data_IF_489629761520
#
_entry.id   IF_489629761520
#
_cell.length_a   1.000
_cell.length_b   1.000
_cell.length_c   1.000
_cell.angle_alpha   90.00
_cell.angle_beta   90.00
_cell.angle_gamma   90.00
#
_symmetry.space_group_name_H-M   'P 1'
#
loop_
_entity.id
_entity.type
_entity.pdbx_description
1 polymer ?
#
# COMPACT_ATOMS: atom_id res chain seq x y z
N UNK A 1 20.27 -45.87 63.29
CA UNK A 1 21.13 -45.22 63.10
C UNK A 1 20.99 -43.44 63.33
N UNK A 2 20.02 -42.83 63.51
CA UNK A 2 20.69 -42.52 65.18
C UNK A 2 21.96 -41.59 65.16
N UNK A 3 22.33 -40.79 65.50
CA UNK A 3 21.49 -39.36 66.16
C UNK A 3 21.85 -38.19 66.10
N UNK A 4 20.38 -36.75 66.08
CA UNK A 4 20.75 -36.20 67.22
C UNK A 4 22.04 -35.39 67.71
N UNK A 5 21.97 -34.21 66.75
CA UNK A 5 21.55 -32.77 68.41
C UNK A 5 22.39 -32.05 68.87
N UNK A 6 23.19 -31.20 68.94
CA UNK A 6 23.83 -30.34 69.99
C UNK A 6 23.03 -28.83 69.33
N UNK A 7 22.38 -27.97 69.91
CA UNK A 7 22.33 -25.68 70.10
C UNK A 7 22.97 -25.67 71.24
N UNK A 8 23.11 -24.49 71.50
CA UNK A 8 23.59 -23.59 72.36
C UNK A 8 24.15 -22.43 72.43
N UNK A 9 24.44 -21.75 71.92
CA UNK A 9 25.47 -20.42 72.30
C UNK A 9 25.61 -19.46 73.43
N UNK A 10 26.76 -19.27 73.10
CA UNK A 10 27.46 -17.86 73.87
C UNK A 10 28.10 -16.65 73.34
N UNK A 11 27.52 -15.71 73.54
CA UNK A 11 27.74 -13.95 73.07
C UNK A 11 29.02 -13.07 73.60
N UNK A 12 29.37 -12.19 72.86
CA UNK A 12 30.11 -11.00 73.24
C UNK A 12 31.51 -10.44 73.24
N UNK A 13 32.42 -10.34 72.30
CA UNK A 13 32.88 -8.79 72.72
C UNK A 13 33.35 -8.13 71.29
N UNK A 14 33.23 -6.93 71.14
CA UNK A 14 33.55 -6.17 70.22
C UNK A 14 34.98 -5.66 70.05
N UNK A 15 35.78 -5.55 68.72
CA UNK A 15 36.07 -4.52 68.57
C UNK A 15 36.92 -4.68 66.78
N UNK A 16 36.08 -3.38 66.46
CA UNK A 16 36.82 -2.35 65.08
C UNK A 16 36.97 -2.96 64.22
N UNK A 17 36.31 -3.38 62.78
CA UNK A 17 37.31 -2.99 61.65
C UNK A 17 36.23 -2.44 60.96
N UNK A 18 36.66 -1.63 60.34
CA UNK A 18 35.92 0.18 59.35
C UNK A 18 36.05 -1.16 57.91
N UNK A 19 34.81 -1.47 56.93
CA UNK A 19 35.21 -1.67 55.40
C UNK A 19 34.05 -1.87 55.10
N UNK A 20 33.36 -1.00 54.53
CA UNK A 20 32.49 -0.44 53.29
C UNK A 20 31.59 -1.45 53.28
N UNK A 21 30.36 -1.51 53.78
CA UNK A 21 29.41 -1.73 53.38
C UNK A 21 29.09 -1.70 51.63
N UNK A 22 29.61 -3.45 50.62
CA UNK A 22 28.51 -2.73 49.36
C UNK A 22 27.55 -3.75 49.66
N UNK A 23 26.37 -2.78 49.75
CA UNK A 23 25.30 -3.15 49.19
C UNK A 23 25.00 -3.22 47.90
N UNK A 24 24.66 -4.61 47.61
CA UNK A 24 23.95 -5.38 46.65
C UNK A 24 22.74 -5.07 46.90
N UNK A 25 22.27 -4.08 46.18
CA UNK A 25 20.95 -3.08 45.67
C UNK A 25 20.25 -5.05 45.04
N UNK A 26 19.14 -5.81 45.79
CA UNK A 26 18.22 -6.60 45.07
C UNK A 26 16.99 -5.86 44.41
N UNK A 27 17.57 -5.13 42.59
CA UNK A 27 16.52 -4.65 42.50
C UNK A 27 15.33 -5.34 42.53
N UNK A 28 14.76 -5.08 43.03
CA UNK A 28 12.96 -5.22 43.37
C UNK A 28 12.43 -5.58 41.83
N UNK A 29 11.48 -7.18 41.71
CA UNK A 29 10.40 -7.25 40.77
C UNK A 29 9.30 -5.90 40.53
N UNK A 30 9.32 -4.90 40.68
CA UNK A 30 8.79 -3.35 40.81
C UNK A 30 9.52 -2.75 40.19
N UNK A 31 11.32 -3.25 39.85
CA UNK A 31 11.99 -1.79 39.22
C UNK A 31 12.01 -2.76 37.56
N UNK A 32 11.85 -4.03 37.51
CA UNK A 32 12.00 -4.61 36.33
C UNK A 32 10.66 -3.98 35.49
N UNK A 33 10.01 -3.45 35.45
CA UNK A 33 9.31 -2.70 35.03
C UNK A 33 9.91 -1.05 34.31
N UNK A 34 11.02 -1.52 33.82
CA UNK A 34 11.85 -0.32 33.34
C UNK A 34 13.23 -1.15 32.54
N UNK A 35 13.19 -1.13 30.88
CA UNK A 35 12.45 -0.03 30.27
C UNK A 35 12.18 -1.31 28.96
N UNK A 36 11.10 -0.54 28.18
CA UNK A 36 10.60 -0.93 26.89
C UNK A 36 11.77 -0.75 26.00
N UNK A 37 12.79 -0.17 25.72
CA UNK A 37 13.58 0.27 24.48
C UNK A 37 15.19 -0.43 24.94
N UNK A 38 15.58 -1.00 24.42
CA UNK A 38 17.18 -1.46 24.61
C UNK A 38 17.97 -0.41 25.31
N UNK A 39 19.14 -0.63 25.41
CA UNK A 39 20.26 0.37 25.99
C UNK A 39 20.77 1.05 25.28
N UNK A 40 20.55 2.33 24.39
CA UNK A 40 20.83 3.34 23.41
C UNK A 40 22.20 3.26 23.02
N UNK A 41 23.64 2.91 23.85
CA UNK A 41 24.83 2.42 23.37
C UNK A 41 24.88 1.34 22.49
N UNK A 42 24.30 0.30 22.72
CA UNK A 42 24.14 -0.77 22.17
C UNK A 42 23.43 -0.85 20.44
N UNK A 43 22.59 -0.05 21.11
CA UNK A 43 21.48 0.09 19.05
C UNK A 43 22.18 1.27 18.12
N UNK A 44 22.94 2.24 18.76
CA UNK A 44 23.82 3.30 18.29
C UNK A 44 24.33 3.11 17.38
N UNK A 45 23.85 3.23 15.83
CA UNK A 45 23.34 4.61 15.77
C UNK A 45 21.52 5.37 15.63
N UNK A 46 20.76 4.19 15.86
CA UNK A 46 19.58 3.60 15.82
C UNK A 46 19.43 3.87 17.40
N UNK A 47 17.86 4.80 17.36
CA UNK A 47 17.58 5.23 18.31
C UNK A 47 16.32 4.72 18.80
N UNK A 48 15.81 4.30 20.20
CA UNK A 48 14.72 3.58 20.21
C UNK A 48 13.88 4.76 21.26
N UNK A 49 12.10 4.23 20.69
CA UNK A 49 11.50 5.57 21.37
C UNK A 49 10.25 4.47 21.70
N UNK A 50 9.37 5.25 23.36
CA UNK A 50 8.71 4.28 23.44
C UNK A 50 7.24 4.96 23.33
N UNK A 51 6.46 4.78 22.97
CA UNK A 51 5.04 5.56 22.35
C UNK A 51 4.21 5.43 23.69
N UNK A 52 2.47 5.94 24.11
CA UNK A 52 2.05 5.69 24.81
C UNK A 52 1.37 4.96 25.21
N UNK A 53 0.82 3.83 24.57
CA UNK A 53 0.47 2.26 24.48
C UNK A 53 1.77 1.91 24.75
N UNK A 54 3.10 1.70 25.07
CA UNK A 54 3.83 1.14 25.34
C UNK A 54 4.35 0.42 23.83
N UNK A 55 4.11 0.59 22.65
CA UNK A 55 4.34 0.15 21.25
C UNK A 55 6.25 0.69 21.14
N UNK A 56 7.17 0.22 20.75
CA UNK A 56 8.49 0.94 20.52
C UNK A 56 8.53 1.04 19.07
N UNK A 57 9.01 2.13 18.90
CA UNK A 57 9.88 2.86 17.55
C UNK A 57 11.01 2.61 17.49
N UNK A 58 11.73 2.03 16.41
CA UNK A 58 13.19 1.90 16.19
C UNK A 58 13.23 2.83 14.73
N UNK A 59 13.97 4.04 14.84
CA UNK A 59 14.58 4.63 13.70
C UNK A 59 16.02 4.88 14.00
N UNK A 60 16.42 3.83 12.25
CA UNK A 60 17.75 3.45 12.17
C UNK A 60 18.15 4.51 11.09
N UNK A 61 17.80 5.92 10.59
CA UNK A 61 17.51 6.60 9.32
C UNK A 61 19.54 7.10 9.47
N UNK A 62 19.97 6.84 10.57
CA UNK A 62 21.69 7.54 10.58
C UNK A 62 22.05 6.62 10.43
N UNK A 63 22.01 5.06 10.38
CA UNK A 63 23.26 4.04 9.56
C UNK A 63 23.86 4.19 8.63
N UNK A 64 25.18 3.67 8.79
CA UNK A 64 26.22 3.82 7.99
C UNK A 64 26.70 2.84 7.04
N UNK A 65 25.72 1.58 7.12
CA UNK A 65 25.71 0.70 6.55
C UNK A 65 24.94 -0.48 7.08
N UNK A 66 24.55 -1.23 5.68
CA UNK A 66 23.68 -2.68 6.35
C UNK A 66 24.17 -3.46 7.30
N UNK A 67 25.92 -3.25 7.08
CA UNK A 67 26.28 -3.97 8.41
C UNK A 67 26.01 -3.47 9.98
N UNK A 68 26.02 -2.16 9.74
CA UNK A 68 25.75 -1.32 11.20
C UNK A 68 24.30 -1.65 11.56
N UNK A 69 23.44 -1.60 10.29
CA UNK A 69 22.03 -2.28 10.81
C UNK A 69 22.07 -3.39 11.16
N UNK A 70 22.63 -4.27 10.91
CA UNK A 70 22.75 -6.30 11.06
C UNK A 70 23.47 -6.08 13.04
N UNK A 71 24.28 -4.99 13.16
CA UNK A 71 25.45 -5.01 14.24
C UNK A 71 24.13 -4.37 15.58
N UNK A 72 23.29 -3.34 14.98
CA UNK A 72 21.70 -2.98 15.89
C UNK A 72 20.90 -4.11 16.58
N UNK A 73 20.87 -4.86 15.33
CA UNK A 73 19.10 -6.20 15.45
C UNK A 73 20.35 -7.19 16.30
N UNK A 74 21.46 -7.35 15.91
CA UNK A 74 22.55 -8.48 16.90
C UNK A 74 22.80 -8.43 18.39
N UNK A 75 22.85 -7.19 18.54
CA UNK A 75 22.76 -6.58 20.78
C UNK A 75 22.08 -7.80 21.25
N UNK A 76 21.94 -7.96 22.50
CA UNK A 76 21.01 -8.53 23.47
C UNK A 76 19.60 -7.75 23.46
N UNK A 77 18.72 -7.31 22.78
CA UNK A 77 17.61 -6.60 23.00
C UNK A 77 16.50 -7.31 23.66
N UNK A 78 15.79 -6.99 25.02
CA UNK A 78 14.99 -7.63 26.40
C UNK A 78 13.97 -8.10 25.20
N UNK A 79 13.14 -7.39 24.08
CA UNK A 79 11.92 -7.20 23.94
C UNK A 79 12.47 -7.27 22.06
N UNK A 80 11.67 -8.17 20.95
CA UNK A 80 12.00 -8.26 19.78
C UNK A 80 11.05 -7.78 19.18
N UNK A 81 9.41 -7.58 19.90
CA UNK A 81 8.47 -6.68 18.99
C UNK A 81 8.65 -5.53 18.78
N UNK A 82 8.47 -5.47 18.15
CA UNK A 82 8.77 -3.41 17.57
C UNK A 82 7.66 -3.09 17.02
N UNK A 83 6.63 -2.09 17.30
CA UNK A 83 5.49 -1.41 16.56
C UNK A 83 5.93 -1.17 15.23
N UNK A 84 6.94 0.19 15.07
CA UNK A 84 7.54 0.31 14.04
C UNK A 84 9.26 0.32 13.64
N UNK A 85 9.55 0.05 12.68
CA UNK A 85 10.97 0.51 12.00
C UNK A 85 10.71 1.61 10.88
N UNK A 86 12.11 2.75 11.35
CA UNK A 86 11.82 3.89 10.50
C UNK A 86 13.16 4.33 9.87
N UNK A 87 13.50 4.00 8.10
CA UNK A 87 15.04 4.40 7.64
C UNK A 87 14.79 5.55 6.30
N UNK A 88 14.72 7.22 7.08
CA UNK A 88 14.49 8.09 6.14
C UNK A 88 16.05 8.82 5.80
N UNK A 89 15.65 8.86 4.74
CA UNK A 89 17.32 9.85 3.36
C UNK A 89 18.61 9.01 3.89
N UNK A 90 18.30 8.01 4.05
CA UNK A 90 19.61 6.79 4.33
C UNK A 90 20.28 6.27 2.62
N UNK A 91 21.39 7.17 2.31
CA UNK A 91 22.08 6.52 1.29
C UNK A 91 23.19 5.79 1.48
N UNK A 92 23.13 5.91 2.70
CA UNK A 92 24.17 4.31 3.06
C UNK A 92 23.87 2.86 2.83
N UNK A 93 22.10 2.46 3.10
CA UNK A 93 22.15 0.92 2.44
C UNK A 93 21.20 0.85 0.88
N UNK A 94 22.02 0.64 0.59
CA UNK A 94 21.51 0.19 -0.66
C UNK A 94 21.25 -1.34 -1.28
N UNK A 95 21.17 -2.22 0.03
CA UNK A 95 20.64 -3.34 0.17
C UNK A 95 20.18 -4.07 1.33
N UNK A 96 18.48 -4.42 1.54
CA UNK A 96 18.17 -4.80 2.67
C UNK A 96 18.57 -6.63 2.83
N UNK A 97 19.62 -6.89 3.68
CA UNK A 97 19.17 -8.78 3.00
C UNK A 97 18.88 -9.45 4.63
N UNK A 98 18.93 -10.73 4.07
CA UNK A 98 18.51 -11.50 5.38
C UNK A 98 19.43 -11.50 6.81
N UNK A 99 18.73 -11.50 7.47
CA UNK A 99 19.17 -11.06 8.91
C UNK A 99 20.08 -9.68 9.09
N UNK A 100 19.79 -8.58 8.54
CA UNK A 100 20.20 -7.14 8.72
C UNK A 100 19.11 -6.62 9.67
N UNK A 101 18.02 -7.36 10.16
CA UNK A 101 16.90 -7.18 11.15
C UNK A 101 17.25 -8.25 12.13
N UNK A 102 17.69 -8.80 11.87
CA UNK A 102 18.11 -9.88 12.99
C UNK A 102 16.08 -10.99 13.87
N UNK A 103 16.50 -11.31 14.96
CA UNK A 103 15.08 -11.56 15.48
C UNK A 103 14.20 -10.78 15.83
N UNK A 104 14.36 -9.32 15.50
CA UNK A 104 13.08 -8.32 15.64
C UNK A 104 12.22 -8.04 15.16
N UNK A 105 11.07 -8.23 15.38
CA UNK A 105 10.00 -8.07 14.59
C UNK A 105 9.18 -6.91 14.46
N UNK A 106 8.44 -7.21 13.05
CA UNK A 106 7.91 -4.75 13.31
C UNK A 106 6.44 -5.24 12.97
N UNK A 107 5.71 -4.54 13.50
CA UNK A 107 4.49 -4.24 12.92
C UNK A 107 4.50 -3.32 11.46
N UNK A 108 4.95 -2.42 11.62
CA UNK A 108 5.14 -1.77 10.79
C UNK A 108 6.72 -1.39 9.99
N UNK A 109 6.84 -1.03 8.52
CA UNK A 109 8.39 -1.05 8.08
C UNK A 109 8.20 -0.14 7.38
N UNK A 110 8.54 1.14 7.25
CA UNK A 110 8.68 2.67 6.95
C UNK A 110 10.25 2.78 6.29
N UNK A 111 9.94 3.05 4.77
CA UNK A 111 11.75 3.16 4.38
C UNK A 111 11.29 4.04 3.46
N UNK A 112 12.03 5.44 3.56
CA UNK A 112 11.66 6.46 3.01
C UNK A 112 12.90 7.32 2.48
N UNK A 113 13.01 8.01 0.98
CA UNK A 113 13.96 8.30 0.50
C UNK A 113 15.68 7.59 0.75
N UNK A 114 16.31 7.94 0.30
CA UNK A 114 17.66 7.03 -0.06
C UNK A 114 17.77 6.27 -1.49
N UNK A 115 18.85 5.90 -1.17
CA UNK A 115 19.38 4.96 -2.38
C UNK A 115 19.21 3.55 -2.01
N UNK A 116 18.40 3.16 -1.55
CA UNK A 116 17.69 1.46 -1.58
C UNK A 116 17.27 0.92 -2.63
N UNK A 117 17.98 -0.16 -3.58
CA UNK A 117 17.87 -0.47 -4.91
C UNK A 117 17.51 -2.16 -4.63
N UNK A 118 17.55 -2.86 -3.29
CA UNK A 118 17.20 -4.14 -3.28
C UNK A 118 16.91 -4.81 -1.85
N UNK A 119 15.80 -5.25 -2.01
CA UNK A 119 15.50 -5.83 -0.93
C UNK A 119 15.40 -7.54 -0.78
N UNK A 120 16.12 -8.05 -0.28
CA UNK A 120 16.78 -9.43 -0.54
C UNK A 120 16.05 -10.67 0.11
N UNK A 121 15.28 -11.97 -0.74
CA UNK A 121 14.57 -12.81 -0.24
C UNK A 121 15.08 -12.75 1.33
N UNK A 122 13.68 -13.42 2.11
CA UNK A 122 14.06 -13.13 3.70
C UNK A 122 14.70 -11.97 5.02
N UNK A 123 14.80 -10.89 3.78
CA UNK A 123 14.58 -9.76 4.48
C UNK A 123 14.22 -9.25 5.69
N UNK A 124 12.34 -10.03 5.47
CA UNK A 124 11.89 -9.80 6.49
C UNK A 124 11.23 -10.79 7.10
N UNK A 125 12.08 -11.95 7.64
CA UNK A 125 11.30 -13.24 7.14
C UNK A 125 10.81 -13.32 9.01
N UNK A 126 11.58 -12.40 9.99
CA UNK A 126 11.16 -12.98 11.41
C UNK A 126 9.49 -11.86 11.49
N UNK A 127 9.37 -10.70 10.48
CA UNK A 127 8.05 -10.20 10.53
C UNK A 127 6.71 -10.87 10.11
N UNK A 128 6.89 -11.98 8.97
CA UNK A 128 5.98 -12.92 8.22
C UNK A 128 4.97 -12.98 9.16
N UNK A 129 4.71 -13.00 10.43
CA UNK A 129 3.69 -13.24 11.45
C UNK A 129 3.40 -11.70 12.61
N UNK A 130 3.97 -10.56 12.17
CA UNK A 130 3.31 -9.54 12.62
C UNK A 130 3.74 -8.16 11.95
N UNK A 131 4.04 -7.94 10.81
CA UNK A 131 4.17 -6.72 9.71
C UNK A 131 2.57 -6.78 9.29
N UNK A 132 1.74 -5.75 9.49
CA UNK A 132 0.75 -5.46 8.65
C UNK A 132 0.96 -4.36 8.03
N UNK A 133 1.58 -3.35 7.72
CA UNK A 133 2.49 -2.08 6.84
C UNK A 133 3.63 -2.65 6.21
N UNK A 134 3.75 -2.34 4.84
CA UNK A 134 5.09 -1.90 4.33
C UNK A 134 5.01 -0.91 3.54
N UNK A 135 6.11 -0.41 4.08
CA UNK A 135 5.97 1.39 3.19
C UNK A 135 7.61 1.27 2.86
N UNK A 136 7.90 1.25 1.13
CA UNK A 136 9.67 1.74 0.80
C UNK A 136 9.02 2.26 -0.39
N UNK A 137 9.05 4.02 -0.03
CA UNK A 137 9.15 4.98 -0.90
C UNK A 137 9.81 5.54 -1.48
N UNK A 138 10.02 6.11 -2.68
CA UNK A 138 11.11 7.26 -3.19
C UNK A 138 12.89 7.00 -3.05
N UNK A 139 12.86 5.74 -2.74
CA UNK A 139 14.34 4.67 -3.47
C UNK A 139 14.50 4.43 -4.24
N UNK A 140 15.10 3.59 -4.78
CA UNK A 140 16.37 3.27 -6.23
C UNK A 140 15.60 1.90 -6.25
N UNK A 141 14.18 1.16 -5.51
CA UNK A 141 13.75 0.05 -5.40
C UNK A 141 13.80 -0.89 -6.57
N UNK A 142 14.81 -1.37 -7.60
CA UNK A 142 14.44 -2.17 -8.51
C UNK A 142 14.28 -3.96 -8.24
N UNK A 143 14.63 -4.46 -7.14
CA UNK A 143 14.41 -5.90 -6.60
C UNK A 143 13.29 -5.37 -5.73
N UNK A 144 12.24 -6.48 -5.08
CA UNK A 144 11.48 -6.34 -4.56
C UNK A 144 11.15 -8.13 -4.01
N UNK A 145 11.04 -9.28 -3.27
CA UNK A 145 10.87 -10.68 -3.50
C UNK A 145 9.39 -10.66 -3.62
N UNK A 146 8.53 -10.46 -4.59
CA UNK A 146 7.00 -10.42 -4.06
C UNK A 146 6.84 -12.00 -4.34
N UNK A 147 7.42 -12.98 -4.30
CA UNK A 147 6.82 -14.18 -3.90
C UNK A 147 6.86 -14.41 -2.52
N UNK A 148 7.90 -14.01 -1.63
CA UNK A 148 7.43 -14.06 -0.20
C UNK A 148 5.90 -13.29 0.20
N UNK A 149 5.12 -12.41 -0.15
CA UNK A 149 4.28 -11.75 -0.09
C UNK A 149 3.26 -12.89 0.53
N UNK A 150 3.00 -14.29 -0.08
CA UNK A 150 2.68 -15.23 0.53
C UNK A 150 2.87 -15.71 1.81
N UNK A 151 3.75 -15.47 2.59
CA UNK A 151 4.14 -15.52 3.29
C UNK A 151 3.55 -14.68 5.00
N UNK A 152 3.27 -13.58 4.59
CA UNK A 152 2.80 -12.84 5.49
C UNK A 152 1.33 -12.67 5.59
N UNK A 153 1.09 -13.24 6.87
CA UNK A 153 -0.22 -13.77 7.72
C UNK A 153 -0.70 -12.62 8.69
N UNK A 154 -0.27 -11.58 8.01
CA UNK A 154 -0.94 -10.05 8.73
C UNK A 154 -0.89 -8.49 7.98
N UNK A 155 -0.14 -8.60 6.48
CA UNK A 155 0.28 -8.03 6.13
C UNK A 155 -0.85 -7.44 5.68
N UNK A 156 -1.59 -6.05 5.10
CA UNK A 156 -2.50 -5.61 4.71
C UNK A 156 -2.28 -4.55 3.84
N UNK A 157 -1.40 -3.73 4.05
CA UNK A 157 -0.82 -2.32 2.72
C UNK A 157 0.59 -2.96 2.78
N UNK A 158 1.04 -2.14 1.09
CA UNK A 158 1.87 -3.20 0.94
C UNK A 158 2.31 -1.58 -0.52
N UNK A 159 3.22 -0.88 0.10
CA UNK A 159 3.31 0.76 -0.81
C UNK A 159 4.75 0.47 -1.45
N UNK A 160 4.67 0.36 -2.94
CA UNK A 160 6.33 0.51 -2.95
C UNK A 160 6.55 1.15 -4.21
N UNK A 161 5.58 2.72 -3.93
CA UNK A 161 5.55 3.65 -4.88
C UNK A 161 6.74 4.55 -4.95
N UNK A 162 6.73 5.12 -6.40
CA UNK A 162 8.31 5.97 -6.78
C UNK A 162 9.11 5.24 -6.73
N UNK A 163 9.85 4.30 -7.29
CA UNK A 163 10.78 3.61 -7.33
C UNK A 163 11.04 2.97 -8.72
N UNK A 164 12.20 2.34 -9.07
CA UNK A 164 12.49 1.57 -10.19
C UNK A 164 12.01 0.20 -10.30
N UNK A 165 11.20 -0.70 -10.08
CA UNK A 165 10.55 -1.40 -10.07
C UNK A 165 10.12 -1.96 -11.52
N UNK A 166 10.68 -2.51 -12.03
CA UNK A 166 10.25 -3.12 -13.52
C UNK A 166 9.10 -4.47 -14.00
N UNK A 167 8.55 -4.27 -15.02
CA UNK A 167 7.23 -5.45 -14.74
C UNK A 167 6.43 -5.71 -13.30
N UNK A 168 5.40 -6.17 -14.06
CA UNK A 168 4.08 -6.45 -12.33
C UNK A 168 4.31 -7.52 -12.43
N UNK A 169 4.41 -7.92 -10.51
CA UNK A 169 4.75 -9.51 -10.29
C UNK A 169 3.69 -10.38 -10.28
N UNK A 170 3.97 -11.39 -10.07
CA UNK A 170 2.83 -12.25 -10.00
C UNK A 170 2.86 -12.56 -8.73
N UNK A 171 1.77 -11.82 -7.47
CA UNK A 171 1.45 -12.42 -6.46
C UNK A 171 0.35 -12.72 -6.01
N UNK A 172 0.49 -13.37 -4.58
CA UNK A 172 -0.62 -13.98 -4.36
C UNK A 172 -0.55 -13.63 -2.55
N UNK A 173 -1.60 -13.30 -2.04
CA UNK A 173 -1.90 -13.20 -0.32
C UNK A 173 -3.05 -12.94 0.20
N UNK A 174 -3.60 -13.94 1.00
CA UNK A 174 -4.44 -14.11 2.12
C UNK A 174 -5.03 -12.69 2.58
N UNK A 175 -4.00 -11.69 3.02
CA UNK A 175 -4.37 -11.02 3.77
C UNK A 175 -4.57 -9.29 3.13
N UNK A 176 -3.46 -9.16 2.23
CA UNK A 176 -3.51 -7.84 1.04
C UNK A 176 -4.47 -7.51 1.07
N UNK A 177 -4.58 -5.92 1.64
CA UNK A 177 -5.97 -5.07 1.29
C UNK A 177 -6.24 -3.80 0.12
N UNK A 178 -4.48 -3.33 0.09
CA UNK A 178 -4.08 -2.50 -0.58
C UNK A 178 -2.21 -2.84 -0.99
N UNK A 179 -2.63 -2.34 -2.65
CA UNK A 179 -1.29 -2.74 -3.22
C UNK A 179 -1.20 -1.58 -4.10
N UNK A 180 -0.18 -0.74 -3.58
CA UNK A 180 0.08 0.70 -4.72
C UNK A 180 1.86 0.53 -5.04
N UNK A 181 1.64 0.92 -6.75
CA UNK A 181 3.06 0.41 -7.40
C UNK A 181 3.51 1.37 -8.38
N UNK A 182 2.37 2.63 -7.68
CA UNK A 182 2.49 4.17 -9.02
C UNK A 182 3.55 4.31 -8.84
N UNK A 183 4.05 5.03 -9.76
CA UNK A 183 5.53 5.83 -10.38
C UNK A 183 6.61 4.49 -10.23
N UNK A 184 6.80 3.53 -11.18
CA UNK A 184 7.10 2.58 -11.45
C UNK A 184 7.15 2.35 -12.84
N UNK A 185 8.04 1.45 -13.25
CA UNK A 185 7.89 1.61 -14.58
C UNK A 185 7.42 -0.36 -15.41
N UNK A 186 6.33 -0.33 -14.46
CA UNK A 186 5.49 -1.84 -14.64
C UNK A 186 5.12 -2.14 -16.01
N UNK A 187 4.98 -1.20 -16.81
CA UNK A 187 4.29 -1.61 -18.16
C UNK A 187 3.13 -2.42 -18.59
N UNK A 188 3.46 -3.59 -18.68
CA UNK A 188 2.22 -4.71 -18.77
C UNK A 188 1.49 -5.46 -17.56
N UNK A 189 0.54 -5.57 -17.31
CA UNK A 189 -0.07 -6.94 -16.22
C UNK A 189 -0.36 -7.85 -16.92
N UNK A 190 -0.11 -8.99 -16.82
CA UNK A 190 -0.15 -10.38 -16.81
C UNK A 190 -1.66 -10.70 -16.50
N UNK A 191 -2.01 -11.52 -17.13
CA UNK A 191 -3.65 -12.19 -16.46
C UNK A 191 -3.26 -13.48 -15.11
N UNK A 192 -2.43 -13.56 -15.01
CA UNK A 192 -2.06 -14.50 -13.90
C UNK A 192 -1.53 -13.86 -12.20
N UNK A 193 -1.41 -12.51 -12.85
CA UNK A 193 -0.40 -11.42 -11.82
C UNK A 193 -1.49 -11.29 -10.58
N UNK A 194 -2.69 -11.57 -10.88
CA UNK A 194 -3.57 -10.75 -9.72
C UNK A 194 -4.38 -11.87 -9.16
N UNK A 195 -4.21 -13.14 -9.65
CA UNK A 195 -5.23 -14.24 -9.44
C UNK A 195 -5.67 -14.60 -7.85
N UNK A 196 -5.17 -14.39 -7.37
CA UNK A 196 -5.01 -14.90 -5.59
C UNK A 196 -4.91 -13.63 -4.49
N UNK A 197 -5.59 -12.94 -4.56
CA UNK A 197 -5.94 -11.67 -4.46
C UNK A 197 -7.30 -11.67 -3.41
N UNK A 198 -7.53 -12.63 -2.70
CA UNK A 198 -9.14 -12.26 -2.45
C UNK A 198 -9.49 -11.26 -1.80
N UNK A 199 -8.84 -10.59 -0.77
CA UNK A 199 -8.92 -9.48 0.26
C UNK A 199 -8.75 -8.28 0.02
N UNK A 200 -8.09 -7.72 -1.31
CA UNK A 200 -7.51 -6.88 -1.98
C UNK A 200 -8.79 -5.47 -1.93
N UNK A 201 -8.98 -4.45 -1.73
CA UNK A 201 -9.79 -3.26 -2.16
C UNK A 201 -9.18 -2.56 -2.97
N UNK A 202 -7.42 -2.08 -3.31
CA UNK A 202 -7.37 -1.10 -3.70
C UNK A 202 -6.25 -1.78 -4.51
N UNK A 203 -5.79 -0.86 -5.67
CA UNK A 203 -4.93 -0.94 -6.81
C UNK A 203 -4.29 -0.21 -7.10
N UNK A 204 -3.15 0.52 -6.61
CA UNK A 204 -2.29 1.55 -6.99
C UNK A 204 -1.22 1.32 -8.54
N UNK A 205 -1.94 1.98 -9.65
CA UNK A 205 -0.99 1.72 -10.47
C UNK A 205 -0.97 2.91 -11.81
N UNK A 206 -0.95 4.04 -10.98
CA UNK A 206 -0.70 5.48 -11.50
C UNK A 206 0.61 5.90 -12.01
N UNK A 207 0.74 6.42 -13.17
CA UNK A 207 2.25 6.77 -13.69
C UNK A 207 2.92 5.71 -13.54
N UNK A 208 2.02 4.33 -14.28
CA UNK A 208 3.04 3.39 -14.18
C UNK A 208 3.61 2.68 -15.74
N UNK A 209 3.47 3.30 -16.64
CA UNK A 209 3.94 3.28 -18.27
C UNK A 209 2.93 2.01 -18.45
N UNK A 210 1.48 1.70 -18.23
CA UNK A 210 0.94 0.96 -18.95
C UNK A 210 0.11 1.22 -19.88
N UNK A 211 0.48 0.86 -20.88
CA UNK A 211 -0.23 1.05 -22.29
C UNK A 211 -1.68 -0.13 -22.87
N UNK A 212 -1.83 -0.87 -21.96
CA UNK A 212 -2.37 -1.95 -22.39
C UNK A 212 -3.62 -2.19 -20.96
N UNK A 213 -4.87 -2.83 -20.88
CA UNK A 213 -5.34 -3.49 -20.19
C UNK A 213 -6.12 -4.54 -20.60
N UNK A 214 -5.80 -6.19 -20.00
CA UNK A 214 -6.31 -6.96 -21.00
C UNK A 214 -7.64 -7.27 -20.37
N UNK A 215 -8.66 -8.20 -20.92
CA UNK A 215 -9.43 -8.89 -20.22
C UNK A 215 -9.51 -9.60 -19.12
N UNK A 216 -10.23 -9.36 -18.21
CA UNK A 216 -10.34 -9.92 -16.93
C UNK A 216 -9.05 -10.00 -16.13
N UNK A 217 -8.32 -9.12 -16.47
CA UNK A 217 -6.66 -8.33 -16.02
C UNK A 217 -7.61 -8.40 -13.93
N UNK A 218 -8.49 -7.61 -14.07
CA UNK A 218 -8.71 -7.70 -12.56
C UNK A 218 -9.92 -8.78 -12.11
N UNK A 219 -10.02 -10.08 -12.69
CA UNK A 219 -11.12 -11.36 -12.37
C UNK A 219 -10.63 -11.70 -11.22
N UNK A 220 -11.58 -12.13 -10.87
CA UNK A 220 -11.01 -13.12 -9.20
C UNK A 220 -10.66 -12.26 -7.93
N UNK A 221 -10.81 -10.96 -8.07
CA UNK A 221 -10.61 -9.72 -7.13
C UNK A 221 -12.09 -9.66 -6.19
N UNK A 222 -12.57 -10.64 -5.73
CA UNK A 222 -14.35 -10.39 -4.77
C UNK A 222 -13.83 -8.80 -4.36
N UNK A 223 -13.14 -8.43 -3.71
CA UNK A 223 -13.34 -7.62 -2.77
C UNK A 223 -13.00 -5.82 -3.08
N UNK A 224 -12.54 -5.94 -5.22
CA UNK A 224 -11.35 -4.96 -5.32
C UNK A 224 -12.77 -3.82 -5.41
N UNK A 225 -12.54 -2.93 -5.01
CA UNK A 225 -13.16 -1.21 -5.02
C UNK A 225 -12.53 -0.53 -5.77
N UNK A 226 -10.91 -0.10 -5.45
CA UNK A 226 -10.50 1.04 -6.33
C UNK A 226 -9.77 0.91 -7.06
N UNK A 227 -9.63 1.17 -8.28
CA UNK A 227 -8.44 1.20 -9.37
C UNK A 227 -8.12 2.61 -9.57
N UNK A 228 -6.66 3.02 -9.27
CA UNK A 228 -5.60 3.99 -9.97
C UNK A 228 -4.74 3.06 -11.24
N UNK A 229 -5.04 4.05 -12.45
CA UNK A 229 -4.86 3.60 -13.56
C UNK A 229 -4.39 4.95 -14.27
N UNK A 230 -4.71 5.99 -13.89
CA UNK A 230 -4.54 7.63 -14.17
C UNK A 230 -3.04 7.60 -14.63
N UNK A 231 -2.72 8.78 -15.49
CA UNK A 231 -1.19 9.22 -15.59
C UNK A 231 -0.74 7.92 -16.59
N UNK A 232 -0.93 7.22 -17.01
CA UNK A 232 -0.70 6.32 -18.28
C UNK A 232 -0.86 6.21 -19.06
N UNK A 233 -0.60 5.29 -20.29
CA UNK A 233 -0.58 5.45 -21.93
C UNK A 233 -1.48 4.47 -22.50
N UNK A 234 -2.71 4.05 -21.36
CA UNK A 234 -3.75 3.77 -22.13
C UNK A 234 -5.03 4.19 -23.31
N UNK A 235 -4.98 3.35 -24.63
CA UNK A 235 -5.31 4.01 -25.54
C UNK A 235 -6.56 3.52 -25.73
N UNK A 236 -6.83 1.88 -25.03
CA UNK A 236 -8.09 1.57 -25.40
C UNK A 236 -8.61 0.62 -24.62
N UNK A 237 -10.06 0.11 -24.15
CA UNK A 237 -10.10 -0.64 -23.12
C UNK A 237 -11.40 -1.51 -24.02
N UNK A 238 -10.30 -2.90 -23.89
CA UNK A 238 -11.66 -3.79 -24.54
C UNK A 238 -12.55 -4.24 -23.83
N UNK A 239 -13.70 -4.96 -24.29
CA UNK A 239 -14.50 -5.33 -23.52
C UNK A 239 -13.95 -6.60 -22.56
N UNK A 240 -14.36 -6.55 -21.12
CA UNK A 240 -14.62 -7.04 -20.18
C UNK A 240 -12.69 -6.66 -19.38
N UNK A 241 -12.24 -5.51 -19.94
CA UNK A 241 -11.39 -4.70 -19.08
C UNK A 241 -11.44 -4.66 -17.72
N UNK A 242 -12.32 -4.14 -16.95
CA UNK A 242 -13.00 -3.75 -16.19
C UNK A 242 -14.21 -4.24 -15.38
N UNK A 243 -14.37 -5.37 -14.70
CA UNK A 243 -15.41 -5.96 -14.20
C UNK A 243 -15.33 -5.92 -12.40
N UNK A 244 -16.04 -5.37 -11.72
CA UNK A 244 -16.42 -5.41 -10.47
C UNK A 244 -17.46 -5.73 -9.77
N UNK A 245 -17.53 -6.58 -8.89
CA UNK A 245 -18.68 -7.13 -7.75
C UNK A 245 -19.01 -6.25 -6.60
N UNK A 246 -18.53 -5.61 -6.48
CA UNK A 246 -19.07 -4.79 -5.20
C UNK A 246 -19.64 -3.00 -5.50
N UNK A 247 -20.35 -2.87 -4.76
CA UNK A 247 -21.42 -1.50 -4.76
C UNK A 247 -20.79 -0.63 -4.73
N UNK A 248 -19.59 -0.08 -4.41
CA UNK A 248 -18.75 1.10 -4.07
C UNK A 248 -17.52 0.63 -4.81
N UNK A 249 -17.81 1.69 -6.03
CA UNK A 249 -16.15 1.61 -6.81
C UNK A 249 -15.93 3.03 -7.30
N UNK A 250 -14.51 2.84 -7.36
CA UNK A 250 -13.29 4.40 -7.51
C UNK A 250 -12.60 3.65 -8.51
N UNK A 251 -12.81 4.05 -9.93
CA UNK A 251 -12.00 3.67 -10.99
C UNK A 251 -11.46 4.97 -11.37
N UNK A 252 -10.40 5.05 -11.62
CA UNK A 252 -9.18 6.67 -11.99
C UNK A 252 -8.99 5.87 -13.24
N UNK A 253 -9.36 6.70 -14.25
CA UNK A 253 -8.73 5.95 -16.22
C UNK A 253 -8.02 7.77 -16.48
N UNK A 254 -8.42 9.21 -16.06
CA UNK A 254 -8.26 10.47 -16.32
C UNK A 254 -6.53 10.31 -16.52
N UNK A 255 -6.31 11.40 -17.34
CA UNK A 255 -4.78 11.44 -17.75
C UNK A 255 -4.49 10.50 -18.28
N UNK A 256 -5.13 9.82 -19.66
CA UNK A 256 -4.77 8.59 -20.13
C UNK A 256 -4.74 9.19 -21.69
N UNK A 257 -4.63 8.42 -22.67
CA UNK A 257 -4.76 8.29 -23.96
C UNK A 257 -6.20 7.58 -24.87
N UNK A 258 -7.18 7.29 -23.80
CA UNK A 258 -8.40 6.64 -24.23
C UNK A 258 -9.05 7.62 -25.47
N UNK A 259 -8.88 6.93 -26.35
CA UNK A 259 -10.05 7.11 -27.70
C UNK A 259 -11.05 6.13 -28.02
N UNK A 260 -10.81 4.73 -27.15
CA UNK A 260 -12.30 4.19 -27.26
C UNK A 260 -12.48 3.33 -26.10
N UNK A 261 -13.32 3.16 -25.94
CA UNK A 261 -14.10 2.20 -24.56
C UNK A 261 -15.00 1.58 -25.81
N UNK A 262 -14.97 -0.03 -25.46
CA UNK A 262 -15.40 -1.01 -26.54
C UNK A 262 -16.59 -0.99 -25.17
N UNK A 263 -17.84 -1.73 -25.69
CA UNK A 263 -19.06 -1.93 -25.02
C UNK A 263 -18.80 -3.56 -24.18
N UNK A 264 -19.46 -2.96 -22.96
CA UNK A 264 -19.23 -4.30 -21.87
C UNK A 264 -17.28 -4.17 -21.26
N UNK A 265 -17.00 -3.05 -22.03
CA UNK A 265 -15.53 -2.92 -21.19
C UNK A 265 -15.63 -2.36 -19.90
N UNK A 266 -16.58 -1.97 -19.22
CA UNK A 266 -16.29 -1.47 -18.01
C UNK A 266 -18.00 -2.18 -17.80
N UNK A 267 -17.94 -3.00 -16.35
CA UNK A 267 -19.22 -4.21 -15.99
C UNK A 267 -19.16 -3.94 -14.29
N UNK A 268 -20.31 -4.15 -14.01
CA UNK A 268 -20.40 -3.84 -12.27
C UNK A 268 -20.08 -2.71 -11.12
N UNK A 269 -19.81 -1.46 -12.11
CA UNK A 269 -19.53 -0.68 -11.68
C UNK A 269 -20.51 0.13 -10.66
N UNK A 270 -20.33 0.90 -9.17
CA UNK A 270 -21.03 1.65 -8.82
C UNK A 270 -20.31 2.62 -7.97
N UNK A 271 -20.73 3.79 -8.14
CA UNK A 271 -19.76 4.83 -7.80
C UNK A 271 -19.31 5.64 -8.96
N UNK A 272 -17.88 5.78 -8.70
CA UNK A 272 -17.31 6.98 -9.31
C UNK A 272 -15.95 6.34 -10.59
N UNK A 273 -16.23 7.17 -12.03
CA UNK A 273 -15.40 6.68 -12.49
C UNK A 273 -14.70 7.74 -13.72
N UNK A 274 -13.48 8.19 -13.30
CA UNK A 274 -12.65 9.40 -13.80
C UNK A 274 -12.14 8.81 -15.23
N UNK A 275 -12.29 9.51 -16.25
CA UNK A 275 -11.96 9.38 -17.77
C UNK A 275 -12.54 10.74 -18.18
N UNK A 276 -11.64 11.82 -17.14
CA UNK A 276 -11.31 13.10 -18.18
C UNK A 276 -9.88 13.31 -18.39
N UNK A 277 -9.34 13.98 -19.06
CA UNK A 277 -8.06 14.36 -19.71
C UNK A 277 -8.03 12.96 -20.41
N UNK A 278 -8.64 12.76 -21.57
CA UNK A 278 -8.42 11.39 -22.54
C UNK A 278 -8.96 12.26 -23.77
N UNK A 279 -8.63 10.89 -24.85
CA UNK A 279 -9.22 11.08 -26.12
C UNK A 279 -10.49 11.24 -26.80
N UNK A 280 -11.21 11.16 -25.82
CA UNK A 280 -12.51 10.64 -26.67
C UNK A 280 -13.18 11.37 -27.19
N UNK A 281 -13.97 10.70 -28.50
CA UNK A 281 -14.80 11.57 -29.11
C UNK A 281 -16.01 11.32 -28.79
N UNK A 282 -16.49 10.74 -28.01
CA UNK A 282 -17.92 10.28 -27.77
C UNK A 282 -18.26 9.78 -26.45
N UNK A 283 -19.40 9.44 -25.96
CA UNK A 283 -19.67 8.99 -24.96
C UNK A 283 -20.98 7.87 -24.90
N UNK A 284 -20.58 6.81 -25.86
CA UNK A 284 -21.21 5.88 -26.47
C UNK A 284 -22.38 5.18 -25.65
N UNK A 285 -23.35 5.11 -26.18
CA UNK A 285 -24.35 4.65 -25.43
C UNK A 285 -24.09 3.30 -24.57
N UNK A 286 -24.29 2.38 -25.82
CA UNK A 286 -23.51 0.99 -25.24
C UNK A 286 -22.60 0.75 -24.22
N UNK A 287 -21.56 1.84 -23.46
CA UNK A 287 -21.05 1.60 -22.62
C UNK A 287 -21.18 2.18 -21.78
N UNK A 288 -21.99 3.11 -21.52
CA UNK A 288 -22.25 4.13 -20.36
C UNK A 288 -23.86 4.38 -19.92
N UNK A 289 -24.61 4.44 -20.64
CA UNK A 289 -25.85 3.70 -20.90
C UNK A 289 -26.19 2.92 -19.25
N UNK A 290 -25.90 1.56 -19.58
CA UNK A 290 -26.04 0.34 -18.56
C UNK A 290 -25.44 0.82 -17.39
N UNK A 291 -24.12 2.02 -17.06
CA UNK A 291 -23.68 2.38 -15.89
C UNK A 291 -24.28 3.19 -15.30
N UNK A 292 -25.25 3.99 -15.77
CA UNK A 292 -25.77 5.31 -15.52
C UNK A 292 -27.62 5.58 -15.41
N UNK A 293 -27.97 3.93 -15.79
CA UNK A 293 -29.44 3.81 -15.50
C UNK A 293 -29.62 2.35 -14.87
N UNK A 294 -28.93 2.94 -13.68
CA UNK A 294 -28.80 1.62 -12.18
C UNK A 294 -29.61 2.06 -11.14
N UNK A 295 -30.55 2.98 -11.40
CA UNK A 295 -31.26 3.83 -10.03
C UNK A 295 -30.31 4.68 -9.01
N UNK A 296 -30.47 3.98 -8.38
CA UNK A 296 -29.47 4.52 -6.84
C UNK A 296 -27.92 3.74 -7.08
N UNK A 297 -28.00 2.73 -7.48
CA UNK A 297 -26.68 2.46 -7.84
C UNK A 297 -25.50 2.75 -9.18
N UNK A 298 -26.39 3.62 -9.82
CA UNK A 298 -25.50 4.43 -10.82
C UNK A 298 -23.97 5.49 -10.78
N UNK A 299 -23.39 5.12 -11.74
CA UNK A 299 -22.31 6.23 -11.34
C UNK A 299 -22.46 7.41 -11.64
N UNK A 300 -21.62 7.92 -10.75
CA UNK A 300 -20.69 9.56 -11.33
C UNK A 300 -20.24 9.17 -12.28
N UNK A 301 -19.80 10.15 -13.77
CA UNK A 301 -19.04 10.17 -14.70
C UNK A 301 -17.94 11.35 -14.67
N UNK A 302 -16.92 11.14 -14.42
CA UNK A 302 -16.16 12.56 -14.55
C UNK A 302 -15.17 12.81 -15.92
N UNK A 303 -15.66 12.97 -17.15
CA UNK A 303 -15.07 13.14 -18.77
C UNK A 303 -15.07 14.51 -18.95
N UNK A 304 -14.85 15.60 -18.64
CA UNK A 304 -14.66 17.12 -18.51
C UNK A 304 -12.90 16.58 -19.71
N UNK A 305 -12.37 17.74 -20.16
CA UNK A 305 -10.94 18.07 -20.99
C UNK A 305 -10.94 16.36 -22.13
N UNK A 306 -12.50 16.01 -22.80
CA UNK A 306 -12.13 15.13 -23.91
C UNK A 306 -12.65 15.71 -25.16
N UNK A 307 -12.09 15.55 -26.47
CA UNK A 307 -12.71 16.15 -27.88
C UNK A 307 -13.49 16.04 -27.93
N UNK A 308 -14.82 15.53 -27.57
CA UNK A 308 -16.65 15.26 -27.89
C UNK A 308 -16.60 16.40 -28.78
N UNK A 309 -17.54 15.36 -29.85
CA UNK A 309 -17.80 15.54 -31.08
C UNK A 309 -19.34 16.37 -30.91
N UNK A 310 -20.21 15.85 -29.64
CA UNK A 310 -21.68 16.24 -29.35
C UNK A 310 -22.39 16.11 -30.95
N UNK A 311 -22.38 15.28 -31.54
CA UNK A 311 -22.65 14.77 -32.61
C UNK A 311 -24.47 14.18 -31.81
N UNK A 312 -25.06 13.20 -33.16
CA UNK A 312 -25.90 12.32 -32.52
C UNK A 312 -25.56 11.54 -32.24
N UNK A 313 -24.09 10.97 -31.91
CA UNK A 313 -23.35 10.18 -30.37
C UNK A 313 -23.78 10.29 -29.42
N UNK A 314 -24.31 11.72 -28.56
CA UNK A 314 -24.47 12.11 -27.22
C UNK A 314 -26.03 12.37 -26.89
N UNK A 315 -27.07 12.10 -27.82
CA UNK A 315 -28.30 12.38 -27.83
C UNK A 315 -28.81 11.94 -27.18
N UNK A 316 -28.76 9.89 -26.32
CA UNK A 316 -29.05 9.73 -25.64
C UNK A 316 -29.08 10.12 -24.22
N UNK A 317 -27.84 10.78 -24.10
CA UNK A 317 -27.45 11.78 -22.41
C UNK A 317 -28.86 12.79 -22.64
N UNK A 318 -28.60 13.64 -24.08
CA UNK A 318 -29.00 15.05 -24.08
C UNK A 318 -30.08 15.38 -24.09
N UNK A 319 -31.03 14.06 -24.40
CA UNK A 319 -32.50 14.05 -24.19
C UNK A 319 -32.84 13.12 -23.28
N UNK A 320 -32.14 12.95 -21.89
CA UNK A 320 -32.52 12.77 -20.90
C UNK A 320 -32.15 13.26 -19.71
N UNK A 321 -32.74 13.90 -18.87
CA UNK A 321 -32.01 14.68 -17.71
C UNK A 321 -31.35 14.20 -16.65
N UNK A 322 -31.94 12.48 -16.29
CA UNK A 322 -31.40 11.67 -15.93
C UNK A 322 -30.21 10.76 -15.87
N UNK A 323 -29.97 10.65 -17.01
CA UNK A 323 -28.75 10.50 -16.97
C UNK A 323 -27.30 11.25 -17.62
N UNK A 324 -27.91 12.76 -17.55
CA UNK A 324 -27.28 14.03 -17.44
C UNK A 324 -26.48 14.69 -16.50
N UNK A 325 -27.46 14.11 -15.40
CA UNK A 325 -27.27 14.29 -13.69
C UNK A 325 -26.15 13.53 -13.03
N UNK A 326 -25.63 12.38 -13.96
CA UNK A 326 -24.42 11.59 -13.92
C UNK A 326 -23.15 11.97 -14.26
N UNK A 327 -23.41 13.28 -14.82
CA UNK A 327 -22.36 13.68 -15.54
C UNK A 327 -21.65 14.82 -14.76
N UNK A 328 -20.23 14.55 -14.52
CA UNK A 328 -19.80 15.33 -13.05
C UNK A 328 -19.01 16.35 -13.74
N UNK A 329 -19.02 17.53 -13.29
CA UNK A 329 -17.70 18.77 -13.44
C UNK A 329 -17.79 19.38 -15.17
N UNK A 330 -19.08 18.91 -15.50
CA UNK A 330 -19.84 20.10 -16.64
C UNK A 330 -18.76 19.61 -17.61
N UNK A 331 -18.71 18.31 -18.82
CA UNK A 331 -17.75 18.09 -19.93
C UNK A 331 -18.56 18.79 -20.69
N UNK A 332 -17.35 19.31 -22.14
CA UNK A 332 -17.75 19.90 -22.92
C UNK A 332 -17.14 19.46 -24.09
N UNK A 333 -18.08 19.91 -25.20
CA UNK A 333 -17.88 19.56 -26.86
C UNK A 333 -16.71 20.13 -27.32
N UNK A 334 -16.32 19.36 -28.46
CA UNK A 334 -15.48 20.30 -28.99
C UNK A 334 -14.94 22.00 -29.33
N UNK A 335 -16.23 22.38 -29.61
CA UNK A 335 -15.94 23.67 -29.52
C UNK A 335 -16.47 24.58 -28.29
N UNK A 336 -16.45 24.11 -26.90
CA UNK A 336 -16.48 24.48 -25.62
C UNK A 336 -17.89 24.65 -24.90
N UNK A 337 -19.05 24.29 -26.04
CA UNK A 337 -20.28 24.12 -25.42
C UNK A 337 -20.23 23.23 -24.17
N UNK A 338 -21.16 23.13 -23.23
CA UNK A 338 -21.27 22.36 -22.27
C UNK A 338 -22.69 21.59 -22.88
N UNK A 339 -22.07 20.05 -22.46
CA UNK A 339 -23.28 19.03 -22.72
C UNK A 339 -24.70 19.25 -21.96
N UNK A 340 -24.28 19.85 -21.02
CA UNK A 340 -25.82 20.07 -20.14
C UNK A 340 -26.63 20.99 -20.98
N UNK A 341 -26.35 21.98 -21.45
CA UNK A 341 -26.15 23.62 -22.21
C UNK A 341 -27.17 22.84 -23.51
N UNK A 342 -26.74 21.82 -24.13
CA UNK A 342 -26.69 21.59 -25.81
C UNK A 342 -28.08 21.37 -25.69
N UNK A 343 -29.07 22.18 -26.61
CA UNK A 343 -30.09 22.43 -26.89
C UNK A 343 -31.02 20.95 -27.20
N UNK A 344 -31.78 19.86 -26.80
CA UNK A 344 -32.05 18.64 -26.98
C UNK A 344 -33.38 19.07 -28.51
N UNK A 345 -34.16 20.09 -28.71
CA UNK A 345 -34.71 19.95 -30.27
C UNK A 345 -33.39 19.24 -31.48
N UNK A 346 -32.12 19.89 -31.36
CA UNK A 346 -31.76 19.53 -32.53
C UNK A 346 -31.02 18.02 -32.81
N UNK A 347 -31.36 17.21 -31.59
CA UNK A 347 -31.26 15.32 -31.40
C UNK A 347 -32.20 14.52 -32.08
N UNK A 348 -33.80 15.60 -32.39
CA UNK A 348 -35.09 14.60 -32.89
C UNK A 348 -34.28 13.72 -33.91
N UNK A 349 -33.66 14.11 -34.86
CA UNK A 349 -33.08 13.71 -36.07
C UNK A 349 -32.20 12.41 -35.86
N UNK A 350 -31.71 12.62 -35.02
CA UNK A 350 -30.56 11.60 -34.66
C UNK A 350 -31.29 9.90 -34.85
N UNK A 351 -30.63 9.08 -35.11
CA UNK A 351 -31.31 7.80 -35.85
C UNK A 351 -31.31 6.97 -34.55
#
# INVERSE_FOLDING_TARGET
MEQQRIVTWVAMLCCCCLGTLAKTEKRTEQQLRALPCPNAADIAPCVCTVLPDNGMEMDCSSVTSSNELALVFSAEIPFLDFESLTIQNNDAITSLRAGDLGDATFRIITIMGGSLETVVMNAFMSSYHTLTDLTITGTKLNFFPFGEIESFTQLKYLNLENNDITGFPTLASATLRELLLGFNSIGEISLTSLTNLPSLVAIGLHSAEISQILPGTFAGLPMLQEIHLEMNSITQLPAGAIELQTLSNIVHLNVNLLEYIAEGALTGLHGEVFVQNNQLHELAEGVFKPLVDQGENSISLFAEHNPLACGCDIAWLVNNSKFLSHLMDDPTCSDGEKVKDLDPSIFILCP
#
